data_IF_639577653277
#
_entry.id   IF_639577653277
#
_cell.length_a   1.000
_cell.length_b   1.000
_cell.length_c   1.000
_cell.angle_alpha   90.00
_cell.angle_beta   90.00
_cell.angle_gamma   90.00
#
_symmetry.space_group_name_H-M   'P 1'
#
loop_
_entity.id
_entity.type
_entity.pdbx_description
1 polymer ?
#
# COMPACT_ATOMS: atom_id res chain seq x y z
N UNK A 1 20.38 3.56 -5.88
CA UNK A 1 20.40 2.11 -5.44
C UNK A 1 19.78 1.88 -7.08
N UNK A 2 19.64 0.80 -7.46
CA UNK A 2 18.61 0.68 -8.03
C UNK A 2 17.47 -0.51 -7.41
N UNK A 3 16.14 -0.03 -7.55
CA UNK A 3 15.11 -1.00 -7.06
C UNK A 3 15.26 -2.17 -6.73
N UNK A 4 14.39 -3.09 -6.24
CA UNK A 4 14.41 -4.25 -6.62
C UNK A 4 13.09 -4.55 -8.03
N UNK A 5 12.02 -3.90 -7.98
CA UNK A 5 11.65 -3.91 -9.18
C UNK A 5 11.91 -3.63 -10.42
N UNK A 6 12.99 -2.27 -10.13
CA UNK A 6 13.68 -2.12 -11.42
C UNK A 6 14.44 -2.99 -11.73
N UNK A 7 15.06 -3.65 -11.10
CA UNK A 7 15.74 -4.70 -11.61
C UNK A 7 15.16 -6.07 -12.04
N UNK A 8 13.59 -6.86 -11.57
CA UNK A 8 13.47 -7.66 -11.57
C UNK A 8 11.93 -7.58 -12.81
N UNK A 9 11.48 -6.19 -13.26
CA UNK A 9 10.44 -5.69 -13.96
C UNK A 9 11.03 -4.31 -14.75
N UNK A 10 11.93 -4.13 -15.20
CA UNK A 10 12.18 -2.82 -15.81
C UNK A 10 11.01 -2.24 -16.88
N UNK A 11 10.86 -3.25 -17.07
CA UNK A 11 9.06 -2.56 -17.97
C UNK A 11 8.23 -1.77 -17.21
N UNK A 12 7.47 -2.62 -15.88
CA UNK A 12 6.56 -2.08 -14.88
C UNK A 12 7.44 -0.85 -14.11
N UNK A 13 8.11 -0.93 -13.81
CA UNK A 13 9.10 0.20 -13.36
C UNK A 13 9.22 1.60 -14.15
N UNK A 14 9.32 1.38 -15.33
CA UNK A 14 9.52 2.81 -16.03
C UNK A 14 7.99 3.36 -17.00
N UNK A 15 6.76 2.42 -16.33
CA UNK A 15 5.75 2.83 -16.35
C UNK A 15 5.31 3.44 -14.97
N UNK A 16 5.30 2.80 -14.32
CA UNK A 16 5.36 3.72 -12.97
C UNK A 16 6.15 5.11 -13.15
N UNK A 17 7.25 5.15 -13.37
CA UNK A 17 7.85 6.72 -13.78
C UNK A 17 6.94 7.52 -14.72
N UNK A 18 6.38 6.91 -15.82
CA UNK A 18 5.69 7.68 -16.61
C UNK A 18 4.57 8.08 -16.06
N UNK A 19 3.61 7.56 -14.79
CA UNK A 19 2.73 7.86 -14.47
C UNK A 19 2.54 8.57 -13.42
N UNK A 20 3.77 8.41 -12.50
CA UNK A 20 3.96 9.76 -12.02
C UNK A 20 4.69 10.71 -12.63
N UNK A 21 5.08 11.02 -13.35
CA UNK A 21 5.58 12.42 -14.20
C UNK A 21 3.97 12.95 -14.81
N UNK A 22 3.07 12.24 -15.23
CA UNK A 22 1.80 12.37 -15.93
C UNK A 22 0.93 13.04 -14.43
N UNK A 23 1.26 12.45 -13.59
CA UNK A 23 0.05 12.55 -12.33
C UNK A 23 0.70 14.05 -12.05
N UNK A 24 1.69 14.57 -12.01
CA UNK A 24 2.34 15.59 -11.33
C UNK A 24 2.42 16.71 -12.42
N UNK A 25 2.39 16.38 -13.43
CA UNK A 25 2.24 17.17 -14.64
C UNK A 25 0.68 18.07 -15.13
N UNK A 26 -0.32 17.15 -14.20
CA UNK A 26 -1.69 17.39 -14.77
C UNK A 26 -2.72 18.12 -13.37
N UNK A 27 -3.61 19.03 -14.42
CA UNK A 27 -4.40 19.56 -12.78
C UNK A 27 -5.12 18.25 -13.48
N UNK A 28 -5.85 17.83 -11.90
CA UNK A 28 -6.72 16.98 -11.46
C UNK A 28 -8.16 17.68 -11.26
N UNK A 29 -9.33 17.25 -11.92
CA UNK A 29 -10.39 17.95 -12.17
C UNK A 29 -11.70 16.40 -11.97
N UNK A 30 -10.89 15.31 -11.81
CA UNK A 30 -12.08 14.28 -11.30
C UNK A 30 -12.26 14.11 -9.74
N UNK A 31 -13.27 15.25 -9.16
CA UNK A 31 -14.25 14.94 -7.80
C UNK A 31 -13.77 14.25 -7.06
N UNK A 32 -13.66 12.62 -7.19
CA UNK A 32 -13.44 11.35 -6.70
C UNK A 32 -12.15 11.10 -6.61
N UNK A 33 -11.22 11.18 -7.34
CA UNK A 33 -10.17 11.18 -7.43
C UNK A 33 -8.96 12.13 -6.26
N UNK A 34 -8.08 11.48 -5.81
CA UNK A 34 -7.16 11.92 -4.71
C UNK A 34 -5.84 11.36 -5.14
N UNK A 35 -4.56 12.01 -4.39
CA UNK A 35 -3.49 11.96 -4.12
C UNK A 35 -3.29 11.34 -2.70
N UNK A 36 -2.56 10.08 -2.32
CA UNK A 36 -2.50 9.72 -0.64
C UNK A 36 -1.40 10.26 -0.34
N UNK A 37 -1.11 10.24 0.82
CA UNK A 37 0.36 11.15 1.06
C UNK A 37 1.49 9.48 1.01
N UNK A 38 2.35 10.11 1.31
CA UNK A 38 3.53 8.86 1.32
C UNK A 38 3.55 7.90 2.25
N UNK A 39 3.15 8.08 3.31
CA UNK A 39 2.92 7.48 4.44
C UNK A 39 1.79 6.55 4.28
N UNK A 40 0.52 6.32 3.71
CA UNK A 40 -0.57 5.67 3.20
C UNK A 40 0.21 4.67 2.18
N UNK A 41 0.82 5.47 0.77
CA UNK A 41 1.77 4.36 0.26
C UNK A 41 2.56 3.10 0.58
N UNK A 42 3.57 3.90 1.66
CA UNK A 42 4.54 3.18 2.12
C UNK A 42 3.97 1.96 3.23
N UNK A 43 2.68 2.01 3.74
CA UNK A 43 2.00 1.31 4.68
C UNK A 43 1.08 0.05 3.64
N UNK A 44 0.89 0.50 2.87
CA UNK A 44 -0.21 -0.42 1.82
C UNK A 44 1.32 -1.30 1.06
N UNK A 45 2.04 -1.03 0.89
CA UNK A 45 3.49 -1.65 0.49
C UNK A 45 4.27 -2.92 1.15
N UNK A 46 3.71 -2.69 2.59
CA UNK A 46 4.55 -3.42 4.00
C UNK A 46 4.33 -4.69 3.61
N UNK A 47 4.73 -5.70 4.75
CA UNK A 47 4.50 -7.08 4.93
C UNK A 47 3.20 -7.17 5.56
N UNK A 48 2.41 -6.10 5.61
CA UNK A 48 1.01 -6.84 5.76
C UNK A 48 0.85 -7.27 4.82
N UNK A 49 0.74 -6.79 3.56
CA UNK A 49 0.21 -8.04 2.13
C UNK A 49 0.70 -9.62 2.65
N UNK A 50 1.16 -10.11 3.29
CA UNK A 50 1.48 -11.20 3.33
C UNK A 50 0.80 -12.15 4.08
N UNK A 51 0.32 -11.30 5.17
CA UNK A 51 -0.50 -11.71 6.29
C UNK A 51 -2.28 -11.84 6.29
N UNK A 52 -2.49 -13.42 6.27
CA UNK A 52 -3.95 -13.77 6.17
C UNK A 52 -4.54 -13.58 7.58
N UNK A 53 -5.56 -12.51 7.58
CA UNK A 53 -5.99 -12.63 9.38
C UNK A 53 -7.36 -12.60 9.29
N UNK A 54 -8.05 -13.57 8.70
CA UNK A 54 -9.62 -13.92 9.09
C UNK A 54 -10.61 -13.87 10.31
N UNK A 55 -11.15 -13.00 10.47
CA UNK A 55 -12.08 -13.17 11.50
C UNK A 55 -11.70 -11.65 12.42
N UNK A 56 -11.90 -11.30 13.74
CA UNK A 56 -11.74 -10.16 14.36
C UNK A 56 -10.76 -9.80 15.15
N UNK A 57 -10.41 -9.02 15.29
CA UNK A 57 -8.99 -8.86 16.59
C UNK A 57 -9.68 -9.74 17.91
N UNK A 58 -8.72 -10.61 18.31
CA UNK A 58 -9.41 -11.58 19.47
C UNK A 58 -10.19 -12.60 19.25
N UNK A 59 -10.48 -12.75 17.80
CA UNK A 59 -11.81 -13.63 17.24
C UNK A 59 -10.99 -14.22 15.88
N UNK A 60 -9.88 -14.58 15.70
CA UNK A 60 -9.61 -15.15 14.34
C UNK A 60 -8.96 -16.37 14.23
N UNK A 61 -9.48 -16.81 13.14
CA UNK A 61 -9.22 -18.12 12.95
C UNK A 61 -7.88 -18.89 12.66
N UNK A 62 -7.07 -17.50 12.52
CA UNK A 62 -5.98 -18.40 11.91
C UNK A 62 -4.87 -17.68 13.13
N UNK A 63 -3.37 -18.37 13.63
CA UNK A 63 -2.58 -17.51 14.90
C UNK A 63 -1.49 -16.64 13.94
N UNK A 64 -0.80 -16.42 14.40
CA UNK A 64 0.20 -15.20 14.50
C UNK A 64 -0.22 -13.54 14.19
N UNK A 65 -1.47 -13.22 14.95
CA UNK A 65 -2.45 -12.13 14.69
C UNK A 65 -1.60 -10.83 15.86
N UNK A 66 -1.07 -11.20 16.41
CA UNK A 66 -0.44 -10.04 17.58
C UNK A 66 0.05 -8.64 17.48
N UNK A 67 0.24 -8.43 16.08
CA UNK A 67 0.08 -7.50 15.56
C UNK A 67 -0.66 -6.86 14.25
N UNK A 68 -1.00 -7.57 13.57
CA UNK A 68 -1.95 -6.84 13.14
C UNK A 68 -3.58 -7.04 13.95
N UNK A 69 -3.43 -7.18 15.06
CA UNK A 69 -4.58 -7.11 15.71
C UNK A 69 -4.76 -5.26 15.93
N UNK A 70 -3.41 -5.18 16.66
CA UNK A 70 -3.35 -4.30 17.32
C UNK A 70 -3.12 -3.13 16.19
N UNK A 71 -3.05 -3.13 15.01
CA UNK A 71 -2.63 -2.67 13.77
C UNK A 71 -4.70 -2.02 13.04
N UNK A 72 -5.16 -3.31 13.26
CA UNK A 72 -6.63 -3.03 13.34
C UNK A 72 -7.90 -2.59 14.14
N UNK A 73 -7.36 -2.78 15.90
CA UNK A 73 -7.96 -1.67 16.43
C UNK A 73 -7.36 -0.22 16.42
N UNK A 74 -6.45 0.26 15.87
CA UNK A 74 -6.04 1.66 15.77
C UNK A 74 -6.59 2.24 14.43
N UNK A 75 -7.04 1.21 13.36
CA UNK A 75 -7.63 2.02 12.14
C UNK A 75 -9.46 1.85 13.22
N UNK A 76 -9.84 1.46 13.74
CA UNK A 76 -10.86 1.48 14.11
C UNK A 76 -11.18 2.56 15.42
N UNK A 77 -10.60 3.22 16.34
CA UNK A 77 -10.31 4.75 16.58
C UNK A 77 -10.42 5.69 15.82
#
# INVERSE_FOLDING_TARGET
>A
MITALERYDPEIYELLRQETARQSGSIRLIASENYVSSAVMTATGSCLTNKYAEGYPGKRYYQGQLVTDLVERLAQS
#
